data_IF_375616875588
#
_entry.id   IF_375616875588
#
_cell.length_a   1.000
_cell.length_b   1.000
_cell.length_c   1.000
_cell.angle_alpha   90.00
_cell.angle_beta   90.00
_cell.angle_gamma   90.00
#
_symmetry.space_group_name_H-M   'P 1'
#
loop_
_entity.id
_entity.type
_entity.pdbx_description
1 polymer ?
#
# COMPACT_ATOMS: atom_id res chain seq x y z
N UNK A 1 -11.81 2.39 -7.10
CA UNK A 1 -11.79 1.25 -7.34
C UNK A 1 -12.17 0.75 -5.65
N UNK A 2 -13.34 0.25 -5.75
CA UNK A 2 -13.71 0.08 -4.35
C UNK A 2 -13.02 -1.37 -3.95
N UNK A 3 -12.94 -0.89 -2.53
CA UNK A 3 -12.28 -2.02 -1.51
C UNK A 3 -12.98 -3.31 -1.70
N UNK A 4 -12.84 -4.32 -2.90
CA UNK A 4 -13.40 -5.75 -3.34
C UNK A 4 -13.40 -6.63 -1.88
N UNK A 5 -12.52 -5.99 -1.01
CA UNK A 5 -12.12 -6.95 0.35
C UNK A 5 -13.15 -6.31 1.22
N UNK A 6 -14.20 -5.76 1.32
CA UNK A 6 -15.25 -5.45 1.96
C UNK A 6 -16.39 -6.38 1.33
N UNK A 7 -16.62 -6.39 0.04
CA UNK A 7 -17.84 -7.53 -0.61
C UNK A 7 -17.81 -8.92 -0.06
N UNK A 8 -16.34 -9.06 -0.06
CA UNK A 8 -15.83 -10.85 0.75
C UNK A 8 -15.84 -10.50 2.08
N UNK A 9 -15.53 -9.88 2.83
CA UNK A 9 -16.23 -9.81 4.50
C UNK A 9 -17.92 -9.72 4.97
N UNK A 10 -17.90 -9.03 3.89
CA UNK A 10 -19.55 -8.91 3.91
C UNK A 10 -20.40 -10.51 3.53
N UNK A 11 -20.04 -11.52 2.64
CA UNK A 11 -20.62 -12.72 2.23
C UNK A 11 -19.72 -13.60 3.32
N UNK A 12 -18.82 -13.77 4.37
CA UNK A 12 -18.25 -14.40 5.21
C UNK A 12 -19.00 -14.38 6.87
N UNK A 13 -20.12 -14.25 6.44
CA UNK A 13 -21.28 -13.69 7.74
C UNK A 13 -21.07 -13.25 8.45
N UNK A 14 -22.39 -12.66 8.99
CA UNK A 14 -22.91 -11.48 10.34
C UNK A 14 -22.39 -12.11 11.65
N UNK A 15 -21.68 -12.72 12.10
CA UNK A 15 -20.61 -12.77 13.07
C UNK A 15 -20.02 -11.56 13.84
N UNK A 16 -19.82 -11.26 15.17
CA UNK A 16 -18.54 -10.54 15.36
C UNK A 16 -17.55 -10.45 15.11
N UNK A 17 -17.01 -11.52 14.90
CA UNK A 17 -15.16 -11.86 13.86
C UNK A 17 -15.60 -11.63 12.50
N UNK A 18 -16.51 -11.48 11.60
CA UNK A 18 -16.67 -10.90 10.37
C UNK A 18 -16.88 -9.26 10.49
N UNK A 19 -17.26 -8.00 11.36
CA UNK A 19 -17.67 -7.18 11.82
C UNK A 19 -16.28 -6.90 12.34
N UNK A 20 -15.50 -7.17 12.88
CA UNK A 20 -14.33 -6.65 13.61
C UNK A 20 -13.16 -6.75 12.63
N UNK A 21 -13.30 -7.95 11.39
CA UNK A 21 -12.33 -7.98 10.11
C UNK A 21 -12.76 -6.63 9.20
N UNK A 22 -14.05 -6.51 9.02
CA UNK A 22 -14.57 -5.29 8.19
C UNK A 22 -14.08 -3.96 8.84
N UNK A 23 -14.11 -4.02 9.79
CA UNK A 23 -13.92 -2.74 10.43
C UNK A 23 -12.28 -2.25 10.21
N UNK A 24 -11.34 -3.70 10.84
CA UNK A 24 -10.19 -3.13 10.52
C UNK A 24 -9.72 -3.34 9.57
N UNK A 25 -10.53 -3.81 7.95
CA UNK A 25 -10.04 -3.39 6.78
C UNK A 25 -10.12 -2.19 6.06
N UNK A 26 -11.21 -1.53 6.97
CA UNK A 26 -11.91 0.02 6.43
C UNK A 26 -10.40 1.01 7.14
N UNK A 27 -10.25 0.72 8.47
CA UNK A 27 -9.22 1.33 9.54
C UNK A 27 -8.25 1.28 8.62
N UNK A 28 -7.76 0.30 8.10
CA UNK A 28 -6.34 0.25 7.06
C UNK A 28 -6.25 0.80 6.03
N UNK A 29 -7.90 0.62 5.06
CA UNK A 29 -7.71 1.26 3.86
C UNK A 29 -8.14 2.67 4.10
N UNK A 30 -8.62 3.15 5.03
CA UNK A 30 -8.79 4.58 5.26
C UNK A 30 -7.25 5.12 5.64
N UNK A 31 -6.60 4.71 6.63
CA UNK A 31 -5.02 5.39 7.75
C UNK A 31 -4.55 5.37 5.85
N UNK A 32 -4.29 4.27 4.86
CA UNK A 32 -3.14 4.13 4.21
C UNK A 32 -2.50 5.77 3.58
N UNK A 33 -3.86 6.46 2.85
CA UNK A 33 -3.93 7.92 2.03
C UNK A 33 -3.70 9.11 3.38
N UNK A 34 -4.25 8.53 4.34
CA UNK A 34 -4.20 10.01 5.04
C UNK A 34 -3.47 10.00 6.24
N UNK A 35 -3.29 9.05 7.08
CA UNK A 35 -2.19 9.16 7.98
C UNK A 35 -0.41 9.48 7.43
N UNK A 36 -0.36 10.76 7.33
CA UNK A 36 0.74 11.37 7.26
C UNK A 36 1.60 11.91 8.47
N UNK A 37 3.09 11.90 8.83
CA UNK A 37 3.95 11.81 9.94
C UNK A 37 4.76 10.86 10.53
N UNK A 38 5.24 11.41 11.47
CA UNK A 38 7.00 10.94 12.00
C UNK A 38 6.47 9.18 12.43
N UNK A 39 5.30 9.19 12.82
CA UNK A 39 4.84 7.86 13.48
C UNK A 39 4.24 6.68 11.81
N UNK A 40 4.19 7.42 11.14
CA UNK A 40 4.11 6.52 9.75
C UNK A 40 5.35 6.01 8.91
N UNK A 41 6.60 6.76 9.52
CA UNK A 41 8.24 5.97 9.06
C UNK A 41 8.07 4.59 10.07
N UNK A 42 7.58 4.35 11.22
CA UNK A 42 7.66 2.92 11.78
C UNK A 42 6.59 1.97 11.33
N UNK A 43 5.18 2.75 10.86
CA UNK A 43 4.32 1.94 9.78
C UNK A 43 4.62 1.36 8.60
N UNK A 44 5.40 1.69 7.89
CA UNK A 44 6.25 1.78 6.58
C UNK A 44 6.94 0.48 6.69
N UNK A 45 7.04 0.32 7.89
CA UNK A 45 8.00 -1.33 7.91
C UNK A 45 7.32 -2.73 7.30
N UNK A 46 5.67 -2.46 7.86
CA UNK A 46 4.71 -3.18 7.93
C UNK A 46 4.09 -3.55 6.33
N UNK A 47 3.84 -4.31 5.90
CA UNK A 47 3.47 -5.01 4.59
C UNK A 47 2.85 -4.35 4.26
N UNK A 48 1.40 -3.74 4.63
CA UNK A 48 0.52 -3.25 3.39
C UNK A 48 0.90 -1.33 3.48
N UNK A 49 1.37 -0.90 4.28
CA UNK A 49 1.86 0.49 4.57
C UNK A 49 3.14 0.61 3.48
N UNK A 50 4.07 -0.55 3.43
CA UNK A 50 5.44 -0.22 3.12
C UNK A 50 4.92 -0.63 1.29
N UNK A 51 3.63 -1.32 0.58
CA UNK A 51 3.20 -1.39 -0.51
C UNK A 51 2.90 -0.43 -1.47
N UNK A 52 1.87 -0.05 -0.27
CA UNK A 52 1.34 1.66 -0.38
C UNK A 52 2.21 2.27 -0.91
N UNK A 53 3.54 2.47 -0.34
CA UNK A 53 4.52 3.54 -0.35
C UNK A 53 5.28 3.31 -1.67
N UNK A 54 5.63 1.83 -1.43
CA UNK A 54 6.27 1.62 -2.84
C UNK A 54 5.49 1.36 -4.12
N UNK A 55 4.37 1.68 -4.28
CA UNK A 55 3.52 1.79 -5.51
C UNK A 55 3.60 3.43 -5.52
N UNK A 56 3.31 4.41 -4.56
CA UNK A 56 3.07 5.74 -5.00
C UNK A 56 4.62 6.44 -5.43
N UNK A 57 5.61 5.61 -4.75
CA UNK A 57 6.89 5.55 -5.56
C UNK A 57 7.18 5.53 -6.79
N UNK A 58 6.94 4.54 -7.40
CA UNK A 58 6.63 4.58 -8.89
C UNK A 58 5.68 5.15 -9.62
N UNK A 59 4.44 5.63 -9.19
CA UNK A 59 3.79 6.65 -10.03
C UNK A 59 4.18 7.76 -9.84
N UNK A 60 4.89 8.42 -9.17
CA UNK A 60 5.82 9.39 -8.70
C UNK A 60 6.80 9.64 -9.72
N UNK A 61 7.60 8.81 -9.64
CA UNK A 61 8.90 8.68 -10.74
C UNK A 61 8.08 8.82 -12.47
N UNK A 62 7.25 8.03 -12.58
CA UNK A 62 6.49 7.90 -13.90
C UNK A 62 6.12 8.95 -14.18
N UNK A 63 5.64 9.47 -13.37
CA UNK A 63 5.22 11.48 -13.39
C UNK A 63 6.10 12.15 -14.20
N UNK A 64 7.13 12.27 -12.91
CA UNK A 64 8.16 12.92 -12.89
C UNK A 64 9.04 12.88 -13.89
N UNK A 65 9.22 11.65 -14.78
CA UNK A 65 9.90 11.01 -15.77
C UNK A 65 9.65 11.88 -16.97
N UNK A 66 8.25 12.14 -16.99
CA UNK A 66 7.65 12.79 -17.93
C UNK A 66 7.48 14.15 -18.06
N UNK A 67 7.15 14.46 -17.11
CA UNK A 67 6.96 15.96 -16.66
C UNK A 67 8.72 16.66 -17.21
N UNK A 68 9.40 15.97 -16.73
CA UNK A 68 11.19 16.58 -16.53
C UNK A 68 11.65 16.46 -18.08
N UNK A 69 11.20 15.76 -18.80
CA UNK A 69 11.93 15.46 -20.36
C UNK A 69 10.99 16.67 -21.52
N UNK A 70 9.92 17.59 -20.93
CA UNK A 70 9.70 18.53 -21.58
C UNK A 70 11.08 19.78 -21.79
N UNK A 71 10.80 20.20 -22.71
CA UNK A 71 12.00 21.26 -23.47
C UNK A 71 11.84 22.64 -22.01
N UNK A 72 12.95 22.86 -21.43
CA UNK A 72 13.04 24.42 -20.10
C UNK A 72 14.30 24.33 -19.45
N UNK A 73 13.95 24.71 -18.41
CA UNK A 73 14.85 24.96 -17.46
C UNK A 73 14.70 23.65 -16.18
N UNK A 74 15.80 22.97 -15.62
CA UNK A 74 15.22 21.96 -15.00
C UNK A 74 14.70 22.11 -13.57
N UNK A 75 14.81 23.40 -13.09
CA UNK A 75 14.46 23.94 -11.59
C UNK A 75 12.89 24.08 -11.90
N UNK A 76 12.57 24.76 -13.18
CA UNK A 76 11.27 25.22 -13.25
C UNK A 76 10.64 24.02 -13.61
N UNK A 77 11.33 22.64 -14.02
CA UNK A 77 10.25 21.72 -14.84
C UNK A 77 9.91 20.88 -13.54
N UNK A 78 11.06 20.90 -12.80
CA UNK A 78 10.58 20.04 -11.45
C UNK A 78 9.79 20.48 -10.25
N UNK A 79 9.84 21.99 -9.87
CA UNK A 79 9.00 22.75 -9.65
C UNK A 79 7.53 22.57 -9.80
N UNK A 80 6.93 22.46 -11.31
CA UNK A 80 6.07 22.33 -12.23
C UNK A 80 5.32 20.68 -11.71
N UNK A 81 6.29 19.80 -12.08
CA UNK A 81 6.20 18.41 -11.87
C UNK A 81 5.54 17.87 -10.22
N UNK A 82 6.02 18.90 -9.25
CA UNK A 82 5.83 18.79 -8.03
C UNK A 82 4.48 19.16 -7.74
N UNK A 83 4.09 20.61 -7.98
CA UNK A 83 2.91 21.08 -7.98
C UNK A 83 2.09 20.75 -8.65
N UNK A 84 2.18 20.01 -10.09
CA UNK A 84 0.71 19.12 -10.67
C UNK A 84 0.84 17.99 -9.58
N UNK A 85 1.82 17.17 -9.51
CA UNK A 85 1.40 15.90 -8.38
C UNK A 85 0.96 15.92 -7.78
N UNK A 86 1.07 17.33 -6.70
CA UNK A 86 0.67 18.01 -5.21
C UNK A 86 -1.09 18.39 -5.81
N UNK A 87 -1.31 18.41 -6.79
CA UNK A 87 -2.81 18.85 -6.89
C UNK A 87 -3.97 18.05 -6.85
N UNK A 88 -3.80 16.70 -6.66
CA UNK A 88 -4.61 15.80 -6.55
C UNK A 88 -4.15 14.26 -5.47
N UNK A 89 -3.09 14.70 -4.78
CA UNK A 89 -2.12 14.14 -4.21
C UNK A 89 -2.77 13.96 -3.06
N UNK A 90 -2.84 12.49 -2.07
CA UNK A 90 -3.76 11.93 -1.09
C UNK A 90 -2.50 13.01 0.09
N UNK A 91 -2.69 12.83 0.96
CA UNK A 91 -2.39 13.99 2.17
C UNK A 91 -1.35 12.81 2.86
N UNK A 92 -0.94 11.67 2.57
CA UNK A 92 0.52 11.21 2.77
C UNK A 92 1.69 11.70 2.01
N UNK A 93 1.32 11.56 0.49
CA UNK A 93 1.96 11.90 -0.94
C UNK A 93 2.24 13.12 -0.72
N UNK A 94 0.93 14.20 -0.40
CA UNK A 94 1.03 15.65 -0.76
C UNK A 94 2.26 16.12 0.43
N UNK A 95 1.90 15.90 1.69
CA UNK A 95 3.59 15.68 2.74
C UNK A 95 4.94 16.12 2.04
N UNK A 96 4.91 14.74 1.07
CA UNK A 96 6.40 14.56 0.60
C UNK A 96 6.61 15.18 -0.26
N UNK A 97 5.57 15.37 -1.46
CA UNK A 97 5.99 16.68 -2.12
C UNK A 97 5.88 18.00 -1.46
N UNK A 98 5.61 18.69 -0.78
CA UNK A 98 5.27 19.68 0.14
C UNK A 98 7.16 20.04 0.22
N UNK A 99 7.40 18.65 1.22
CA UNK A 99 8.99 18.70 1.54
C UNK A 99 10.00 18.78 0.51
N UNK A 100 9.57 18.07 -0.44
CA UNK A 100 10.76 18.28 -1.99
C UNK A 100 10.43 19.79 -2.05
N UNK A 101 9.53 20.54 -2.54
CA UNK A 101 8.72 21.56 -2.96
C UNK A 101 9.96 22.71 -2.05
N UNK A 102 9.87 22.53 -0.91
CA UNK A 102 10.01 23.46 -0.05
C UNK A 102 12.03 23.12 -0.17
N UNK A 103 12.43 22.22 -0.27
CA UNK A 103 14.21 21.76 -1.28
C UNK A 103 14.25 22.64 -2.49
N UNK A 104 13.37 22.28 -3.24
CA UNK A 104 13.82 22.69 -4.65
C UNK A 104 13.73 24.24 -4.76
N UNK A 105 12.16 25.18 -3.58
CA UNK A 105 12.36 26.65 -3.13
C UNK A 105 13.71 27.05 -2.86
N UNK A 106 15.03 26.06 -2.15
CA UNK A 106 15.98 26.46 -1.27
C UNK A 106 16.98 26.55 -2.24
N UNK A 107 16.83 26.15 -3.61
CA UNK A 107 17.80 25.86 -4.64
C UNK A 107 18.26 24.71 -4.79
N UNK A 108 18.24 23.73 -4.22
CA UNK A 108 18.64 22.45 -4.10
C UNK A 108 17.99 21.48 -5.51
N UNK A 109 18.94 21.70 -6.09
CA UNK A 109 18.70 20.66 -7.63
C UNK A 109 19.27 19.23 -7.71
N UNK A 110 19.65 18.58 -6.70
CA UNK A 110 19.96 17.09 -6.75
C UNK A 110 19.16 16.34 -6.08
N UNK A 111 20.02 14.80 -6.38
CA UNK A 111 18.37 13.86 -5.73
C UNK A 111 18.29 14.23 -4.34
N UNK A 112 19.14 15.21 -2.99
CA UNK A 112 18.79 15.04 -1.91
C UNK A 112 17.24 15.59 -1.89
N UNK A 113 16.84 16.67 -2.56
CA UNK A 113 15.44 17.12 -2.88
C UNK A 113 14.41 15.51 -2.72
N UNK A 114 14.59 14.03 -3.14
CA UNK A 114 13.89 13.31 -2.91
C UNK A 114 14.72 12.63 -1.36
N UNK A 115 15.18 12.92 -0.67
CA UNK A 115 15.50 12.27 0.32
C UNK A 115 14.10 12.82 1.66
N UNK A 116 13.17 12.30 1.23
CA UNK A 116 11.88 12.50 2.74
C UNK A 116 11.20 11.48 2.92
N UNK A 117 11.63 10.24 2.37
CA UNK A 117 11.65 8.98 3.12
C UNK A 117 10.49 8.00 2.16
N UNK A 118 10.27 8.97 1.25
CA UNK A 118 9.45 8.36 -0.19
C UNK A 118 9.87 6.95 -0.95
N UNK A 119 11.17 7.02 -0.89
CA UNK A 119 12.26 6.06 -1.31
C UNK A 119 12.86 4.93 -0.33
N UNK A 120 12.80 3.43 -0.51
CA UNK A 120 13.45 2.76 0.41
C UNK A 120 15.19 3.36 0.34
N UNK A 121 15.63 3.32 1.61
CA UNK A 121 17.19 4.02 1.22
C UNK A 121 18.06 3.54 0.50
N UNK A 122 17.96 1.95 -0.05
CA UNK A 122 18.43 1.27 -1.35
C UNK A 122 18.28 2.46 -2.82
N UNK A 123 16.91 2.73 -2.63
CA UNK A 123 16.56 3.01 -3.88
C UNK A 123 16.97 4.29 -4.41
N UNK A 124 16.68 5.18 -3.15
CA UNK A 124 17.33 6.09 -2.72
C UNK A 124 18.76 6.81 -3.28
N UNK A 125 19.45 5.91 -2.30
CA UNK A 125 20.69 5.77 -2.60
C UNK A 125 21.54 6.15 -4.19
N UNK A 126 20.49 4.52 -5.23
CA UNK A 126 21.24 4.54 -6.38
C UNK A 126 20.63 5.75 -7.46
N UNK A 127 19.01 5.82 -7.05
CA UNK A 127 18.80 7.29 -7.34
C UNK A 127 19.39 8.73 -7.38
N UNK A 128 20.33 8.44 -6.10
CA UNK A 128 21.28 9.42 -6.08
C UNK A 128 22.62 9.41 -6.88
N UNK A 129 22.78 8.43 -6.57
CA UNK A 129 24.29 7.90 -7.89
C UNK A 129 23.94 8.05 -9.36
N UNK A 130 22.53 7.31 -9.67
CA UNK A 130 21.90 7.92 -11.42
C UNK A 130 21.88 9.69 -11.93
N UNK A 131 21.48 9.87 -10.81
CA UNK A 131 21.34 12.00 -11.04
C UNK A 131 22.73 12.30 -10.77
N UNK A 132 23.61 11.87 -10.16
CA UNK A 132 25.30 12.27 -10.17
C UNK A 132 25.60 12.52 -11.24
N UNK A 133 25.86 10.95 -11.73
CA UNK A 133 26.29 10.95 -13.16
C UNK A 133 26.07 11.16 -14.46
N UNK A 134 24.42 11.65 -14.96
CA UNK A 134 23.68 11.55 -15.93
C UNK A 134 22.95 12.74 -15.63
N UNK A 135 22.65 13.60 -14.36
CA UNK A 135 21.97 14.71 -14.68
C UNK A 135 20.32 14.16 -14.02
N UNK A 136 19.50 15.11 -13.63
CA UNK A 136 18.73 14.69 -12.77
C UNK A 136 17.47 14.02 -13.59
N UNK A 137 17.31 14.21 -14.93
CA UNK A 137 15.94 14.00 -15.93
C UNK A 137 16.73 12.49 -16.54
N UNK A 138 17.71 12.47 -17.08
CA UNK A 138 18.04 10.58 -17.20
C UNK A 138 18.37 10.20 -16.15
N UNK A 139 19.03 10.20 -15.36
CA UNK A 139 19.19 9.72 -13.54
C UNK A 139 17.88 9.41 -13.36
N UNK A 140 17.01 10.04 -12.93
CA UNK A 140 15.31 9.76 -12.96
C UNK A 140 14.87 8.75 -13.69
N UNK A 141 15.24 8.74 -14.96
CA UNK A 141 14.92 7.79 -16.17
C UNK A 141 15.13 6.87 -15.52
N UNK A 142 16.76 6.46 -15.72
CA UNK A 142 17.36 5.10 -15.56
C UNK A 142 16.97 4.24 -14.25
N UNK A 143 16.69 5.45 -13.12
CA UNK A 143 16.50 5.29 -11.82
C UNK A 143 15.25 4.77 -11.65
N UNK A 144 14.16 4.86 -12.27
CA UNK A 144 12.70 4.20 -12.73
C UNK A 144 12.86 3.03 -13.45
N UNK A 145 13.63 2.61 -14.35
CA UNK A 145 13.50 1.59 -14.87
C UNK A 145 14.13 0.39 -14.18
N UNK A 146 14.92 1.15 -13.05
CA UNK A 146 15.29 -0.41 -12.10
C UNK A 146 14.60 -0.27 -11.02
N UNK A 147 13.60 0.16 -10.69
CA UNK A 147 12.32 0.52 -9.33
C UNK A 147 11.78 -0.33 -10.05
N UNK A 148 11.54 -0.28 -11.34
CA UNK A 148 10.19 -1.04 -11.69
C UNK A 148 10.68 -2.29 -11.51
N UNK A 149 11.88 -2.81 -12.12
CA UNK A 149 11.96 -3.89 -12.67
C UNK A 149 12.46 -4.95 -10.97
N UNK A 150 12.38 -4.18 -10.40
CA UNK A 150 12.72 -4.29 -8.59
C UNK A 150 11.49 -4.63 -7.73
N UNK A 151 10.86 -3.35 -7.86
CA UNK A 151 9.30 -3.64 -6.95
C UNK A 151 8.37 -4.78 -7.61
N UNK A 152 7.76 -4.43 -9.23
CA UNK A 152 6.99 -4.43 -10.05
C UNK A 152 6.85 -6.33 -9.80
N UNK A 153 7.70 -7.19 -9.47
CA UNK A 153 7.86 -8.75 -8.92
C UNK A 153 7.19 -9.10 -7.28
N UNK A 154 7.39 -8.09 -6.58
CA UNK A 154 7.64 -8.06 -4.97
C UNK A 154 5.87 -7.81 -5.20
N UNK A 155 5.59 -6.71 -5.93
CA UNK A 155 4.15 -6.49 -5.90
C UNK A 155 3.53 -7.41 -5.94
N UNK A 156 3.60 -7.94 -7.15
CA UNK A 156 2.93 -9.47 -7.58
C UNK A 156 2.65 -10.62 -6.60
N UNK A 157 4.12 -10.45 -5.84
CA UNK A 157 4.08 -12.14 -5.16
C UNK A 157 3.29 -11.65 -3.85
N UNK A 158 3.56 -10.53 -3.74
CA UNK A 158 2.73 -9.98 -2.31
C UNK A 158 0.89 -10.10 -2.42
N UNK A 159 0.60 -9.33 -3.86
CA UNK A 159 -0.76 -9.84 -4.34
C UNK A 159 -0.89 -11.16 -4.31
N UNK A 160 -0.87 -12.25 -4.73
CA UNK A 160 -0.45 -13.39 -4.77
C UNK A 160 -0.33 -14.38 -3.91
N UNK A 161 0.15 -13.83 -2.58
CA UNK A 161 0.40 -14.29 -0.90
C UNK A 161 -1.22 -13.51 -0.81
N UNK A 162 -1.40 -12.66 -0.72
CA UNK A 162 -2.59 -12.27 -0.23
C UNK A 162 -4.17 -12.63 -0.51
N UNK A 163 -3.32 -13.31 -2.29
CA UNK A 163 -5.07 -13.79 -3.11
C UNK A 163 -4.65 -15.23 -2.05
N UNK A 164 -4.08 -15.87 -1.80
CA UNK A 164 -3.93 -17.45 -1.61
C UNK A 164 -4.44 -17.49 -0.07
N UNK A 165 -4.40 -16.61 0.88
CA UNK A 165 -4.35 -16.52 2.50
C UNK A 165 -5.89 -16.02 2.08
N UNK A 166 -6.41 -14.92 1.17
CA UNK A 166 -8.11 -14.99 1.53
C UNK A 166 -8.76 -16.02 0.75
N UNK A 167 -8.14 -17.10 -0.06
CA UNK A 167 -8.86 -18.37 -0.34
C UNK A 167 -8.57 -19.17 0.89
N UNK A 168 -7.96 -19.59 1.26
CA UNK A 168 -7.19 -20.83 2.29
C UNK A 168 -8.32 -19.93 3.53
N UNK A 169 -8.39 -19.24 3.73
CA UNK A 169 -9.29 -18.00 4.95
C UNK A 169 -10.82 -18.44 4.90
N UNK A 170 -11.24 -18.39 3.60
CA UNK A 170 -12.89 -18.65 3.04
C UNK A 170 -13.09 -19.97 3.24
N UNK A 171 -12.00 -20.79 2.80
CA UNK A 171 -11.91 -22.23 2.97
C UNK A 171 -12.54 -22.86 4.30
N UNK A 172 -11.31 -22.24 5.23
CA UNK A 172 -11.11 -22.53 6.66
C UNK A 172 -11.94 -22.01 7.75
N UNK A 173 -13.17 -20.92 6.89
CA UNK A 173 -14.31 -20.21 7.72
C UNK A 173 -15.28 -20.84 7.03
N UNK A 174 -15.45 -21.75 5.69
CA UNK A 174 -17.15 -22.49 5.36
C UNK A 174 -16.79 -23.67 6.03
N UNK A 175 -15.35 -24.43 6.67
CA UNK A 175 -15.19 -25.70 7.32
C UNK A 175 -15.41 -25.28 8.65
N UNK A 176 -15.22 -24.30 9.07
CA UNK A 176 -15.12 -24.33 10.71
C UNK A 176 -16.71 -23.93 10.91
N UNK A 177 -17.35 -23.42 10.20
CA UNK A 177 -19.24 -23.11 9.78
C UNK A 177 -20.03 -24.55 10.05
N UNK A 178 -19.33 -25.26 8.81
CA UNK A 178 -19.85 -26.89 8.83
C UNK A 178 -20.27 -27.61 9.64
N UNK A 179 -18.26 -27.11 10.68
CA UNK A 179 -18.29 -28.40 11.77
C UNK A 179 -18.86 -27.97 13.03
N UNK A 180 -18.90 -26.44 13.44
CA UNK A 180 -20.08 -25.76 14.09
C UNK A 180 -21.25 -26.79 13.68
N UNK A 181 -21.81 -26.18 12.84
CA UNK A 181 -23.35 -26.97 12.63
C UNK A 181 -23.71 -28.38 13.06
N UNK A 182 -22.12 -29.00 12.57
CA UNK A 182 -22.53 -30.43 12.82
C UNK A 182 -22.50 -30.74 14.86
N UNK A 183 -21.83 -29.93 15.15
CA UNK A 183 -21.54 -30.11 16.50
C UNK A 183 -22.80 -30.11 17.39
N UNK A 184 -23.54 -29.25 16.80
CA UNK A 184 -24.75 -28.45 17.38
C UNK A 184 -25.90 -29.37 17.11
N UNK A 185 -26.07 -30.02 16.28
CA UNK A 185 -26.96 -31.11 15.61
C UNK A 185 -26.23 -32.67 16.61
N UNK A 186 -25.11 -32.87 17.28
CA UNK A 186 -25.02 -33.90 17.33
C UNK A 186 -25.04 -33.21 19.08
N UNK A 187 -25.03 -32.22 19.94
CA UNK A 187 -25.44 -31.88 21.00
C UNK A 187 -26.91 -31.99 21.45
N UNK A 188 -27.51 -31.72 19.96
CA UNK A 188 -29.43 -31.70 20.24
C UNK A 188 -29.75 -33.26 20.28
N UNK A 189 -29.18 -34.33 19.30
CA UNK A 189 -29.34 -35.83 19.38
C UNK A 189 -29.25 -35.86 20.72
N UNK A 190 -27.65 -35.53 21.35
CA UNK A 190 -27.63 -36.58 22.71
C UNK A 190 -28.35 -35.97 23.83
N UNK A 191 -28.79 -34.63 23.70
CA UNK A 191 -29.99 -33.85 24.32
C UNK A 191 -31.32 -34.66 24.63
N UNK A 192 -31.71 -35.30 23.28
CA UNK A 192 -33.14 -36.14 22.47
C UNK A 192 -33.02 -37.10 23.53
N UNK A 193 -32.02 -37.97 23.38
CA UNK A 193 -31.81 -39.43 23.41
C UNK A 193 -31.99 -39.21 25.18
N UNK A 194 -30.92 -38.54 25.97
CA UNK A 194 -30.91 -38.39 27.37
C UNK A 194 -32.95 -38.48 27.89
N UNK A 195 -33.49 -37.20 27.38
CA UNK A 195 -34.72 -36.94 27.42
C UNK A 195 -35.84 -38.36 27.72
N UNK A 196 -35.49 -39.02 26.43
CA UNK A 196 -36.26 -40.66 26.13
C UNK A 196 -35.60 -41.51 27.27
N UNK A 197 -34.84 -41.20 27.76
CA UNK A 197 -34.17 -42.18 28.66
C UNK A 197 -34.39 -42.67 29.91
N UNK A 198 -35.17 -40.88 30.42
CA UNK A 198 -35.40 -40.81 31.50
C UNK A 198 -36.91 -40.71 31.62
N UNK A 199 -37.38 -41.54 30.52
CA UNK A 199 -38.96 -41.45 31.28
C UNK A 199 -39.66 -43.12 31.22
#
# INVERSE_FOLDING_TARGET
GDCTLLTLAQAAGGGALGIVLRDLAHLMCWSLPRYAGRARVFLDRWQPWRLYRDMQAIRFLALATVLLRQRGNIDTRLRTALLVQGADAPPWLAWHLERMLLRVDAGVVDASVFDTGLFEPAHAWFMADMVAAHGLADGLARARTRVEAHMLPRLRRQAQGLRWALLLGAVGAVLALALWHYAAIDDLRHALVSFYASQ
#
